data_IF_667644051778
#
_entry.id   IF_667644051778
#
_cell.length_a   1.000
_cell.length_b   1.000
_cell.length_c   1.000
_cell.angle_alpha   90.00
_cell.angle_beta   90.00
_cell.angle_gamma   90.00
#
_symmetry.space_group_name_H-M   'P 1'
#
loop_
_entity.id
_entity.type
_entity.pdbx_description
1 polymer ?
#
# COMPACT_ATOMS: atom_id res chain seq x y z
N UNK A 1 0.37 12.56 10.34
CA UNK A 1 0.15 11.45 10.78
C UNK A 1 0.11 9.76 9.68
N UNK A 2 -0.23 9.97 8.86
CA UNK A 2 -0.78 8.89 7.96
C UNK A 2 0.74 8.41 7.15
N UNK A 3 0.93 9.41 6.54
CA UNK A 3 2.45 9.42 5.49
C UNK A 3 3.57 9.32 7.06
N UNK A 4 3.11 9.56 7.67
CA UNK A 4 4.47 9.17 8.60
C UNK A 4 4.36 7.95 9.21
N UNK A 5 3.20 7.25 9.74
CA UNK A 5 3.00 6.19 10.62
C UNK A 5 2.87 4.90 9.08
N UNK A 6 2.16 5.08 8.11
CA UNK A 6 2.59 4.35 6.90
C UNK A 6 2.97 5.05 5.16
N UNK A 7 4.45 5.07 5.40
CA UNK A 7 4.98 5.63 4.44
C UNK A 7 4.99 5.18 3.22
N UNK A 8 4.73 3.72 3.54
CA UNK A 8 4.42 2.19 2.14
C UNK A 8 3.74 2.59 1.73
N UNK A 9 2.30 2.70 2.81
CA UNK A 9 0.99 2.85 2.19
C UNK A 9 0.32 2.96 1.00
N UNK A 10 0.42 4.42 0.14
CA UNK A 10 0.08 4.42 -0.29
C UNK A 10 0.38 3.60 -1.85
N UNK A 11 1.44 3.53 -2.04
CA UNK A 11 2.63 2.74 -3.06
C UNK A 11 2.48 1.18 -3.20
N UNK A 12 2.28 0.26 -1.83
CA UNK A 12 1.46 -0.80 -1.85
C UNK A 12 0.11 -1.04 -2.01
N UNK A 13 -0.84 0.01 -2.09
CA UNK A 13 -1.77 -0.36 -1.99
C UNK A 13 -2.19 0.16 -3.89
N UNK A 14 -1.64 1.01 -4.39
CA UNK A 14 -1.49 1.42 -5.94
C UNK A 14 -1.03 -0.20 -6.59
N UNK A 15 -0.36 -0.87 -6.12
CA UNK A 15 0.43 -1.38 -6.93
C UNK A 15 -0.17 -2.86 -6.58
N UNK A 16 -0.76 -3.05 -4.92
CA UNK A 16 -1.23 -4.50 -4.66
C UNK A 16 -2.60 -5.06 -5.85
N UNK A 17 -3.49 -4.34 -6.29
CA UNK A 17 -4.62 -4.93 -7.02
C UNK A 17 -4.02 -4.54 -8.53
N UNK A 18 -2.93 -4.20 -9.13
CA UNK A 18 -3.13 -4.14 -10.50
C UNK A 18 -1.22 -4.10 -10.86
N UNK A 19 -0.77 -4.84 -10.18
CA UNK A 19 0.93 -4.72 -10.69
C UNK A 19 1.22 -4.81 -12.34
N UNK A 20 0.61 -6.02 -13.04
CA UNK A 20 0.94 -5.88 -14.52
C UNK A 20 0.49 -4.74 -14.91
N UNK A 21 -0.52 -3.58 -14.78
CA UNK A 21 -1.13 -2.32 -15.27
C UNK A 21 0.29 -1.46 -14.57
N UNK A 22 1.13 -1.09 -13.49
CA UNK A 22 1.70 -0.25 -12.76
C UNK A 22 3.09 -1.19 -13.56
N UNK A 23 3.25 -1.69 -14.22
CA UNK A 23 4.68 -2.44 -14.33
C UNK A 23 5.23 -2.20 -15.11
N UNK A 24 4.28 -1.48 -16.19
CA UNK A 24 3.96 -1.48 -17.76
C UNK A 24 3.57 0.62 -17.70
N UNK A 25 3.37 0.95 -16.45
CA UNK A 25 2.91 2.41 -16.62
C UNK A 25 1.60 3.06 -17.19
N UNK A 26 0.85 1.48 -17.87
CA UNK A 26 -0.43 2.13 -18.30
C UNK A 26 -1.23 2.88 -17.08
N UNK A 27 -2.40 4.29 -17.67
CA UNK A 27 -3.15 4.85 -17.31
C UNK A 27 -2.75 5.94 -16.61
N UNK A 28 -1.13 6.10 -16.22
CA UNK A 28 -0.25 7.51 -15.78
C UNK A 28 -0.37 8.42 -16.77
N UNK A 29 -1.25 8.61 -17.82
CA UNK A 29 -1.07 9.96 -18.52
C UNK A 29 0.72 10.51 -19.47
N UNK A 30 1.55 9.14 -19.36
CA UNK A 30 2.87 8.94 -19.72
C UNK A 30 3.00 7.82 -20.23
N UNK A 31 4.33 7.66 -21.53
CA UNK A 31 4.00 6.41 -21.94
C UNK A 31 4.28 5.13 -21.33
N UNK A 32 4.09 4.28 -21.77
CA UNK A 32 4.57 2.87 -20.85
C UNK A 32 6.25 2.91 -20.96
N UNK A 33 6.84 2.41 -19.45
CA UNK A 33 8.11 2.48 -19.39
C UNK A 33 8.11 1.03 -18.72
N UNK A 34 9.16 0.50 -19.10
CA UNK A 34 9.61 -0.71 -18.30
C UNK A 34 9.81 -0.70 -16.72
N UNK A 35 9.38 -1.27 -15.99
CA UNK A 35 9.77 -1.11 -14.50
C UNK A 35 11.55 -1.19 -14.57
N UNK A 36 12.10 -0.90 -13.98
CA UNK A 36 13.23 -1.00 -13.09
C UNK A 36 13.12 -1.52 -11.76
N UNK A 37 13.29 -2.95 -12.17
CA UNK A 37 13.23 -3.77 -10.71
C UNK A 37 14.44 -3.64 -9.95
N UNK A 38 14.76 -3.75 -8.58
CA UNK A 38 15.79 -3.38 -8.19
C UNK A 38 16.05 -4.59 -6.94
N UNK A 39 17.09 -4.56 -5.86
CA UNK A 39 17.11 -5.81 -4.67
C UNK A 39 16.28 -5.90 -4.11
N UNK A 40 15.86 -6.79 -3.56
CA UNK A 40 15.18 -6.69 -2.27
C UNK A 40 15.66 -7.19 -1.11
N UNK A 41 16.08 -6.12 0.02
CA UNK A 41 16.83 -6.73 0.99
C UNK A 41 15.63 -6.31 2.08
N UNK A 42 15.21 -7.34 2.92
CA UNK A 42 13.88 -7.31 3.90
C UNK A 42 14.19 -8.06 5.09
N UNK A 43 13.51 -7.84 6.09
CA UNK A 43 13.47 -8.75 7.28
C UNK A 43 13.17 -10.90 7.07
N UNK A 44 12.60 -10.86 5.77
CA UNK A 44 11.53 -11.63 5.48
C UNK A 44 12.58 -12.27 3.80
N UNK A 45 13.11 -11.55 3.26
CA UNK A 45 13.18 -11.85 1.74
C UNK A 45 14.62 -11.19 1.51
N UNK A 46 15.93 -11.82 1.06
CA UNK A 46 16.79 -11.36 0.46
C UNK A 46 17.28 -11.85 -0.74
N UNK A 47 17.24 -11.06 -1.85
CA UNK A 47 17.12 -11.09 -3.32
C UNK A 47 17.92 -10.05 -3.86
N UNK A 48 19.28 -11.19 -4.00
CA UNK A 48 20.75 -10.46 -4.39
C UNK A 48 20.72 -10.13 -6.19
N UNK A 49 19.22 -10.31 -6.10
CA UNK A 49 19.23 -9.85 -8.18
C UNK A 49 18.10 -8.39 -8.06
N UNK A 50 18.28 -8.10 -8.73
CA UNK A 50 16.31 -7.46 -9.01
C UNK A 50 15.25 -8.78 -9.13
N UNK A 51 14.15 -8.24 -7.81
CA UNK A 51 13.30 -8.86 -7.78
C UNK A 51 11.96 -8.22 -8.19
N UNK A 52 10.69 -8.93 -9.10
CA UNK A 52 9.48 -8.29 -8.48
C UNK A 52 8.73 -9.52 -7.64
N UNK A 53 7.91 -8.77 -6.64
CA UNK A 53 7.49 -8.73 -5.36
C UNK A 53 6.18 -8.54 -5.83
N UNK A 54 5.06 -9.53 -6.15
CA UNK A 54 3.50 -9.30 -6.55
C UNK A 54 2.56 -8.90 -5.52
N UNK A 55 3.03 -10.06 -3.99
CA UNK A 55 2.34 -9.53 -3.12
C UNK A 55 2.90 -10.65 -2.12
N UNK A 56 3.24 -10.56 -0.74
CA UNK A 56 3.73 -10.94 0.17
C UNK A 56 3.30 -10.64 1.48
N UNK A 57 2.79 -11.32 2.29
CA UNK A 57 2.56 -11.40 3.83
C UNK A 57 3.26 -11.98 4.69
N UNK A 58 4.43 -11.52 5.00
CA UNK A 58 5.47 -11.71 6.47
C UNK A 58 5.21 -11.69 7.60
N UNK A 59 4.53 -12.35 8.73
CA UNK A 59 3.73 -12.12 9.53
C UNK A 59 2.70 -11.11 9.92
N UNK A 60 3.02 -9.72 9.80
CA UNK A 60 2.17 -8.30 9.83
C UNK A 60 2.93 -7.47 8.69
N UNK A 61 3.59 -7.67 7.82
CA UNK A 61 3.77 -6.75 7.17
C UNK A 61 2.90 -7.46 6.21
N UNK A 62 2.55 -6.47 5.09
CA UNK A 62 2.44 -6.88 3.63
C UNK A 62 3.01 -5.45 3.07
N UNK A 63 3.09 -6.73 1.77
CA UNK A 63 4.38 -5.98 0.75
C UNK A 63 4.24 -6.15 -0.50
N UNK A 64 4.29 -5.34 -1.21
CA UNK A 64 4.92 -5.65 -3.13
C UNK A 64 5.81 -4.73 -3.61
N UNK A 65 6.14 -4.99 -5.26
CA UNK A 65 6.98 -4.32 -5.68
C UNK A 65 6.19 -3.30 -6.01
N UNK A 66 6.75 -1.45 -5.86
CA UNK A 66 5.77 -0.31 -6.21
C UNK A 66 6.57 0.09 -7.77
N UNK A 67 5.81 1.26 -8.00
CA UNK A 67 6.03 1.80 -9.17
C UNK A 67 7.41 2.43 -9.46
N UNK A 68 8.38 2.42 -9.08
CA UNK A 68 9.47 2.95 -8.49
C UNK A 68 10.47 1.81 -8.69
N UNK A 69 9.77 0.35 -8.80
CA UNK A 69 10.68 -0.67 -8.72
C UNK A 69 11.21 -1.09 -7.59
N UNK A 70 10.99 -0.27 -6.08
CA UNK A 70 11.60 -0.77 -4.92
C UNK A 70 9.96 -1.74 -3.65
N UNK A 71 10.99 -2.63 -3.40
CA UNK A 71 10.13 -3.26 -2.41
C UNK A 71 9.26 -2.31 -1.61
N UNK A 72 8.06 -2.35 -1.16
CA UNK A 72 7.45 -0.95 -0.06
C UNK A 72 6.69 -2.37 0.51
N UNK A 73 6.67 -1.97 2.06
CA UNK A 73 5.96 -3.24 2.82
C UNK A 73 4.66 -1.77 3.98
N UNK A 74 3.72 -2.77 4.15
CA UNK A 74 2.85 -1.75 5.44
C UNK A 74 2.59 -2.90 6.65
N UNK A 75 2.24 -2.62 7.61
CA UNK A 75 2.61 -3.19 8.72
C UNK A 75 1.07 -3.11 9.19
N UNK A 76 1.16 -4.24 8.77
CA UNK A 76 -1.01 -4.62 9.56
C UNK A 76 -1.45 -5.52 10.88
N UNK A 77 0.13 -5.34 11.98
CA UNK A 77 -0.39 -5.79 12.95
C UNK A 77 -1.73 -5.02 13.70
N UNK A 78 -1.59 -5.26 15.17
CA UNK A 78 -3.27 -5.09 15.81
C UNK A 78 -2.53 -3.84 16.07
N UNK A 79 -1.30 -3.54 16.31
CA UNK A 79 -1.14 -2.35 16.82
C UNK A 79 -1.19 -1.09 15.93
N UNK A 80 -0.73 -1.51 14.76
CA UNK A 80 -0.64 -0.46 13.76
C UNK A 80 -2.23 -0.08 13.18
N UNK A 81 -3.17 -1.59 13.27
CA UNK A 81 -4.41 -1.25 12.88
C UNK A 81 -5.71 -0.57 13.82
N UNK A 82 -4.70 -0.28 15.16
CA UNK A 82 -5.69 0.45 16.34
C UNK A 82 -4.97 1.87 15.74
N UNK A 83 -3.84 2.23 15.76
CA UNK A 83 -3.71 3.76 15.15
C UNK A 83 -4.30 3.83 13.49
N UNK A 84 -4.41 3.38 12.62
CA UNK A 84 -5.95 3.41 11.55
C UNK A 84 -6.97 3.75 11.78
N UNK A 85 -7.05 2.66 12.74
CA UNK A 85 -8.83 2.94 13.37
C UNK A 85 -9.11 4.74 13.62
N UNK A 86 -7.80 4.85 14.77
CA UNK A 86 -8.11 6.23 15.20
C UNK A 86 -8.08 7.31 13.96
N UNK A 87 -7.10 7.21 13.34
CA UNK A 87 -6.81 8.09 12.50
C UNK A 87 -8.58 8.41 11.39
N UNK A 88 -9.08 6.84 11.67
CA UNK A 88 -10.20 7.04 10.75
C UNK A 88 -11.18 7.85 11.06
N UNK A 89 -11.47 7.33 12.36
CA UNK A 89 -12.47 7.82 13.27
C UNK A 89 -12.53 9.56 13.74
N UNK A 90 -10.93 10.00 13.80
CA UNK A 90 -11.03 11.53 13.77
C UNK A 90 -11.59 11.91 12.62
N UNK A 91 -11.03 11.49 11.27
CA UNK A 91 -11.14 11.73 9.91
C UNK A 91 -13.12 12.12 10.16
N UNK A 92 -13.68 11.00 10.63
CA UNK A 92 -15.43 10.87 10.41
C UNK A 92 -15.72 12.07 11.39
N UNK A 93 -14.98 12.25 12.69
CA UNK A 93 -15.22 13.17 13.90
C UNK A 93 -15.14 14.33 13.59
N UNK A 94 -14.45 14.89 12.65
CA UNK A 94 -14.72 16.35 11.69
C UNK A 94 -15.54 16.56 10.65
N UNK A 95 -16.64 15.70 10.41
CA UNK A 95 -17.52 16.29 9.98
C UNK A 95 -19.26 16.07 10.54
N UNK A 96 -19.89 17.00 10.37
CA UNK A 96 -21.16 16.86 10.79
C UNK A 96 -22.12 15.97 9.98
N UNK A 97 -22.81 14.93 11.10
CA UNK A 97 -23.25 13.70 10.07
C UNK A 97 -24.72 14.70 10.56
N UNK A 98 -25.38 14.18 9.37
CA UNK A 98 -26.85 14.42 9.45
C UNK A 98 -27.19 13.18 8.86
N UNK A 99 -28.56 12.83 9.66
CA UNK A 99 -29.43 11.48 10.10
C UNK A 99 -28.69 10.51 10.58
N UNK A 100 -29.76 9.12 10.84
CA UNK A 100 -29.44 8.30 11.44
C UNK A 100 -28.44 7.67 10.78
N UNK A 101 -27.88 6.66 11.70
CA UNK A 101 -26.39 5.62 11.45
C UNK A 101 -27.11 4.44 10.28
N UNK A 102 -26.33 4.31 9.30
CA UNK A 102 -27.02 3.46 7.91
C UNK A 102 -25.91 2.90 7.47
N UNK A 103 -26.03 1.47 6.72
CA UNK A 103 -24.87 0.85 5.98
C UNK A 103 -25.03 0.78 4.58
N UNK A 104 -24.68 1.08 3.93
CA UNK A 104 -24.93 1.32 1.45
C UNK A 104 -23.81 0.41 1.43
N UNK A 105 -24.11 -0.33 -0.04
CA UNK A 105 -25.35 0.13 -0.65
C UNK A 105 -26.98 -1.07 -0.11
N UNK A 106 -28.01 -0.34 -0.55
CA UNK A 106 -29.04 -1.61 0.26
C UNK A 106 -29.36 -2.12 -1.42
#
# INVERSE_FOLDING_TARGET
QIDSDFPNLRGVRNSAHHPEDRARGLGAGKPPQPLKLQTVDSDFFSAPQEALMLGSLCETKFGCTMADGHYGEVDISKESMVKLQFIIQEAFNAFEWIGPKQHLPK
#
